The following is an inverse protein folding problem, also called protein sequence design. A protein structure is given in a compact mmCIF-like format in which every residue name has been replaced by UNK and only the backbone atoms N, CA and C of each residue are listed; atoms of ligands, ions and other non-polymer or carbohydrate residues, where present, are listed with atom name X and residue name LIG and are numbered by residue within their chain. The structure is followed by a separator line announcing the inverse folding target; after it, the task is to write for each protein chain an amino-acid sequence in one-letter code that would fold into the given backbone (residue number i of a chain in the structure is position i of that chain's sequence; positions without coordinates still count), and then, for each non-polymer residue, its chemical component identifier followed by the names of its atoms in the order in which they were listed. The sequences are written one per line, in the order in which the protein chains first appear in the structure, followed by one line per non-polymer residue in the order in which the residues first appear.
data_IF_860766098086
#
_entry.id   IF_860766098086
#
_cell.length_a   1.000
_cell.length_b   1.000
_cell.length_c   1.000
_cell.angle_alpha   90.00
_cell.angle_beta   90.00
_cell.angle_gamma   90.00
#
_symmetry.space_group_name_H-M   'P 1'
#
loop_
_entity.id
_entity.type
_entity.pdbx_description
1 polymer ?
#
# COMPACT_ATOMS: atom_id res chain seq x y z
N UNK A 1 7.38 9.16 0.21
CA UNK A 1 6.77 8.16 1.41
C UNK A 1 6.30 6.90 0.92
N UNK A 2 6.65 5.74 2.01
CA UNK A 2 5.69 4.40 1.50
C UNK A 2 4.81 4.09 2.43
N UNK A 3 3.77 3.61 2.34
CA UNK A 3 2.18 3.00 2.48
C UNK A 3 2.33 1.67 2.18
N UNK A 4 1.63 0.56 3.25
CA UNK A 4 1.14 -0.58 2.59
C UNK A 4 -0.69 -0.32 2.76
N UNK A 5 -1.27 -0.87 1.63
CA UNK A 5 -2.87 -1.22 2.02
C UNK A 5 -2.82 -2.78 1.48
N UNK A 6 -4.03 -3.02 2.05
CA UNK A 6 -4.24 -5.01 2.51
C UNK A 6 -5.86 -4.75 1.72
N UNK A 7 -6.09 -6.00 0.90
CA UNK A 7 -7.24 -6.45 0.24
C UNK A 7 -8.13 -7.89 0.07
N UNK A 8 -8.90 -7.82 0.23
CA UNK A 8 -10.11 -9.33 0.39
C UNK A 8 -10.13 -9.22 -1.66
N UNK A 9 -10.47 -10.47 -1.76
CA UNK A 9 -10.43 -10.75 -3.17
C UNK A 9 -11.64 -9.97 -3.92
N UNK A 10 -12.82 -9.36 -3.23
CA UNK A 10 -13.89 -8.34 -4.06
C UNK A 10 -13.06 -7.22 -4.42
N UNK A 11 -11.85 -6.47 -3.98
CA UNK A 11 -11.23 -5.19 -4.57
C UNK A 11 -9.96 -5.92 -5.13
N UNK A 12 -9.67 -6.91 -5.91
CA UNK A 12 -8.32 -7.23 -6.82
C UNK A 12 -8.70 -6.86 -8.14
N UNK A 13 -10.08 -6.72 -8.20
CA UNK A 13 -10.14 -6.14 -9.82
C UNK A 13 -9.92 -5.09 -10.31
N UNK A 14 -10.87 -4.01 -9.44
CA UNK A 14 -10.56 -2.18 -9.95
C UNK A 14 -9.38 -1.94 -9.52
N UNK A 15 -8.36 -3.01 -8.16
CA UNK A 15 -7.37 -2.23 -8.37
C UNK A 15 -6.03 -2.67 -9.61
N UNK A 16 -6.43 -4.17 -9.97
CA UNK A 16 -5.45 -4.28 -10.89
C UNK A 16 -5.97 -3.41 -12.34
N UNK A 17 -6.86 -2.82 -12.51
CA UNK A 17 -7.44 -2.06 -13.37
C UNK A 17 -6.31 -0.45 -13.42
N UNK A 18 -6.26 -0.20 -12.41
CA UNK A 18 -5.51 1.18 -11.92
C UNK A 18 -4.26 1.01 -12.14
N UNK A 19 -3.64 0.00 -11.74
CA UNK A 19 -2.34 -0.16 -12.04
C UNK A 19 -1.62 -0.34 -13.25
N UNK A 20 -2.81 -1.28 -14.37
CA UNK A 20 -2.32 -1.45 -15.84
C UNK A 20 -3.00 0.12 -16.13
N UNK A 21 -3.29 0.88 -15.70
CA UNK A 21 -3.65 2.15 -16.54
C UNK A 21 -4.64 1.69 -18.18
N UNK A 22 -5.56 0.37 -17.48
CA UNK A 22 -6.57 -0.43 -18.84
C UNK A 22 -7.79 0.91 -19.13
N UNK A 23 -6.64 1.40 -20.45
CA UNK A 23 -7.92 2.36 -21.06
C UNK A 23 -9.38 1.21 -22.06
N UNK A 24 -10.42 2.23 -21.39
CA UNK A 24 -11.59 1.08 -22.22
C UNK A 24 -12.77 0.86 -20.73
N UNK A 25 -11.80 0.59 -19.74
CA UNK A 25 -12.93 0.63 -18.39
C UNK A 25 -13.11 2.04 -18.16
N UNK A 26 -14.54 2.27 -19.14
CA UNK A 26 -15.01 3.57 -18.47
C UNK A 26 -15.56 3.06 -16.99
N UNK A 27 -14.87 3.21 -16.24
CA UNK A 27 -15.52 3.06 -14.82
C UNK A 27 -15.36 4.71 -14.01
N UNK A 28 -16.71 5.06 -13.45
CA UNK A 28 -17.37 6.26 -13.42
C UNK A 28 -16.92 6.32 -12.27
N UNK A 29 -16.94 5.11 -11.38
CA UNK A 29 -16.50 5.47 -10.02
C UNK A 29 -14.92 5.72 -9.83
N UNK A 30 -13.63 5.44 -10.54
CA UNK A 30 -12.49 6.02 -10.34
C UNK A 30 -12.45 7.64 -11.20
N UNK A 31 -12.19 8.44 -10.06
CA UNK A 31 -11.58 9.74 -10.61
C UNK A 31 -9.97 9.67 -11.38
N UNK A 32 -10.48 10.16 -12.26
CA UNK A 32 -9.08 10.17 -13.53
C UNK A 32 -8.90 11.89 -13.59
N UNK A 33 -9.10 12.45 -12.66
CA UNK A 33 -9.11 13.60 -12.83
C UNK A 33 -7.49 14.10 -12.71
N UNK A 34 -6.41 13.40 -12.02
CA UNK A 34 -5.12 13.55 -11.24
C UNK A 34 -4.48 13.15 -12.30
N UNK A 35 -4.95 12.61 -13.60
CA UNK A 35 -3.71 11.45 -14.27
C UNK A 35 -3.53 12.63 -15.22
N UNK A 36 -2.06 13.08 -15.88
CA UNK A 36 -2.10 13.99 -16.80
C UNK A 36 -1.66 13.07 -18.20
N UNK A 37 -2.49 12.87 -18.71
CA UNK A 37 -2.40 11.76 -20.43
C UNK A 37 -1.32 11.91 -20.95
N UNK A 38 -0.90 13.18 -21.34
CA UNK A 38 0.14 13.62 -22.13
C UNK A 38 1.73 12.72 -21.19
N UNK A 39 1.84 12.68 -20.04
CA UNK A 39 2.91 12.33 -19.57
C UNK A 39 2.43 10.47 -19.83
N UNK A 40 1.23 9.71 -19.09
CA UNK A 40 0.83 8.62 -19.45
C UNK A 40 2.48 7.04 -20.46
N UNK A 41 3.23 8.12 -21.50
CA UNK A 41 3.94 7.44 -22.05
C UNK A 41 5.15 7.12 -21.33
N UNK A 42 5.11 7.89 -19.68
CA UNK A 42 6.46 7.45 -19.23
C UNK A 42 6.47 6.52 -17.89
N UNK A 43 4.84 5.75 -17.91
CA UNK A 43 4.59 5.19 -16.64
C UNK A 43 5.61 4.03 -17.73
N UNK A 44 5.78 2.75 -16.17
CA UNK A 44 6.33 1.71 -16.91
C UNK A 44 6.15 0.53 -16.09
N UNK A 45 7.01 -0.51 -15.85
CA UNK A 45 6.23 -1.58 -15.27
C UNK A 45 7.93 -2.32 -14.57
N UNK A 46 7.86 -2.28 -13.51
CA UNK A 46 9.19 -3.45 -12.96
C UNK A 46 8.81 -4.78 -12.72
N UNK A 47 9.39 -5.74 -13.09
CA UNK A 47 9.10 -7.24 -12.47
C UNK A 47 9.62 -8.31 -13.04
N UNK A 48 9.77 -9.51 -12.25
CA UNK A 48 10.77 -10.64 -12.00
C UNK A 48 10.37 -10.96 -13.65
N UNK A 49 11.31 -11.95 -14.05
CA UNK A 49 11.82 -12.64 -15.63
C UNK A 49 12.29 -13.59 -14.70
N UNK A 50 12.69 -14.65 -15.81
CA UNK A 50 13.62 -16.02 -15.78
C UNK A 50 14.30 -15.68 -17.34
N UNK A 51 15.91 -15.87 -16.56
CA UNK A 51 16.92 -16.06 -17.72
C UNK A 51 17.67 -17.18 -17.57
N UNK A 52 17.87 -17.74 -17.98
CA UNK A 52 18.91 -18.91 -17.69
C UNK A 52 18.93 -19.92 -16.63
N UNK A 53 17.63 -19.97 -15.68
CA UNK A 53 17.29 -20.75 -15.07
C UNK A 53 17.13 -19.54 -13.67
N UNK A 54 17.57 -18.29 -13.81
CA UNK A 54 18.03 -17.77 -12.62
C UNK A 54 16.89 -16.73 -13.06
N UNK A 55 16.66 -15.76 -11.74
CA UNK A 55 15.56 -14.70 -11.89
C UNK A 55 15.89 -13.30 -11.49
N UNK A 56 15.87 -12.56 -12.94
CA UNK A 56 15.93 -10.81 -12.47
C UNK A 56 14.71 -10.56 -12.34
N UNK A 57 15.34 -8.69 -11.79
CA UNK A 57 14.48 -7.86 -12.02
C UNK A 57 14.59 -6.96 -13.23
N UNK A 58 13.39 -6.41 -13.51
CA UNK A 58 13.79 -5.60 -15.12
C UNK A 58 12.56 -4.50 -15.43
N UNK A 59 12.44 -3.96 -16.31
CA UNK A 59 11.57 -3.27 -17.20
C UNK A 59 10.90 -4.63 -17.55
N UNK A 60 9.26 -5.51 -17.28
CA UNK A 60 8.40 -5.98 -18.32
C UNK A 60 7.06 -6.30 -17.81
N UNK A 61 6.76 -6.38 -18.34
CA UNK A 61 5.25 -6.57 -18.06
C UNK A 61 4.86 -7.05 -16.76
N UNK A 62 4.08 -6.39 -15.95
CA UNK A 62 3.33 -6.89 -14.51
C UNK A 62 2.12 -7.89 -14.84
N UNK A 63 2.15 -8.68 -13.80
CA UNK A 63 1.40 -9.73 -13.86
C UNK A 63 -0.17 -9.74 -13.03
N UNK A 64 -0.27 -7.69 -12.47
CA UNK A 64 -1.37 -7.89 -11.61
C UNK A 64 -2.64 -8.04 -12.24
N UNK A 65 -3.68 -9.24 -11.81
CA UNK A 65 -4.45 -9.21 -12.33
C UNK A 65 -5.18 -10.62 -11.41
N UNK A 66 -6.99 -10.02 -11.39
CA UNK A 66 -7.63 -11.06 -10.97
C UNK A 66 -7.52 -12.74 -11.36
N UNK A 67 -6.81 -12.78 -12.48
CA UNK A 67 -6.82 -14.38 -13.39
C UNK A 67 -5.54 -14.65 -12.03
N UNK A 68 -4.56 -13.96 -12.10
CA UNK A 68 -3.27 -14.44 -11.17
C UNK A 68 -3.46 -14.43 -9.71
N UNK A 69 -4.02 -13.63 -8.88
CA UNK A 69 -4.68 -13.49 -7.50
C UNK A 69 -5.31 -14.72 -7.27
N UNK A 70 -6.71 -14.97 -8.36
CA UNK A 70 -6.97 -16.42 -8.09
C UNK A 70 -6.46 -17.55 -8.52
N UNK A 71 -5.54 -17.80 -9.68
CA UNK A 71 -4.38 -18.53 -9.56
C UNK A 71 -3.52 -19.14 -8.66
N UNK A 72 -3.72 -18.18 -7.77
CA UNK A 72 -2.45 -18.60 -6.41
C UNK A 72 -3.50 -18.77 -5.30
N UNK A 73 -4.36 -18.19 -5.00
CA UNK A 73 -5.70 -18.75 -4.10
C UNK A 73 -6.01 -20.21 -4.02
N UNK A 74 -6.08 -20.40 -5.55
CA UNK A 74 -6.66 -21.52 -6.05
C UNK A 74 -5.62 -22.80 -5.69
N UNK A 75 -4.08 -22.22 -6.20
CA UNK A 75 -2.81 -23.44 -5.25
C UNK A 75 -2.52 -23.38 -4.03
N UNK A 76 -2.76 -22.49 -3.43
CA UNK A 76 -2.72 -22.48 -1.79
C UNK A 76 -4.23 -23.62 -1.39
N UNK A 77 -5.32 -23.65 -1.62
CA UNK A 77 -6.56 -24.15 -1.41
C UNK A 77 -6.07 -25.61 -2.00
N UNK A 78 -6.11 -25.79 -2.88
CA UNK A 78 -5.14 -27.50 -3.56
C UNK A 78 -4.36 -28.22 -2.61
N UNK A 79 -3.07 -27.54 -2.35
CA UNK A 79 -2.13 -27.41 -1.12
C UNK A 79 -3.03 -27.83 0.07
N UNK A 80 -4.00 -27.14 0.69
CA UNK A 80 -4.15 -27.25 1.68
C UNK A 80 -5.11 -28.02 2.16
N UNK A 81 -5.90 -28.95 0.36
CA UNK A 81 -6.98 -30.03 1.03
C UNK A 81 -5.72 -31.28 0.70
N UNK A 82 -4.93 -30.85 0.08
CA UNK A 82 -3.99 -32.40 -0.20
C UNK A 82 -3.11 -32.92 1.59
N UNK A 83 -2.69 -31.32 1.93
CA UNK A 83 -2.46 -31.72 3.49
C UNK A 83 -3.36 -31.77 4.55
N UNK A 84 -4.99 -32.05 4.49
CA UNK A 84 -5.83 -32.40 5.37
C UNK A 84 -6.06 -30.98 5.63
N UNK A 85 -5.84 -29.47 5.18
CA UNK A 85 -6.30 -28.59 6.03
C UNK A 85 -7.20 -27.67 5.39
N UNK A 86 -7.70 -26.64 6.08
CA UNK A 86 -9.26 -25.52 5.68
C UNK A 86 -8.48 -24.95 4.52
N UNK A 87 -9.48 -24.53 3.76
CA UNK A 87 -9.30 -23.44 2.51
C UNK A 87 -8.98 -22.26 2.90
N UNK A 88 -8.49 -21.59 1.99
CA UNK A 88 -8.73 -19.85 2.09
C UNK A 88 -9.88 -18.95 2.93
N UNK A 89 -10.10 -18.59 3.19
CA UNK A 89 -11.15 -18.15 4.13
C UNK A 89 -11.52 -16.68 3.25
N UNK A 90 -13.17 -16.82 2.96
CA UNK A 90 -13.56 -15.65 2.34
C UNK A 90 -13.29 -14.46 2.09
N UNK A 91 -12.80 -14.38 3.68
CA UNK A 91 -12.28 -12.78 4.44
C UNK A 91 -10.75 -12.34 4.50
N UNK A 92 -9.96 -13.56 3.70
CA UNK A 92 -8.68 -13.12 3.87
C UNK A 92 -8.31 -12.51 2.91
N UNK A 93 -7.02 -11.78 3.92
CA UNK A 93 -6.27 -10.50 3.08
C UNK A 93 -5.15 -11.59 1.89
N UNK A 94 -5.82 -11.53 0.83
CA UNK A 94 -5.57 -12.45 -0.42
C UNK A 94 -4.52 -11.53 -1.27
N UNK A 95 -4.44 -10.09 -1.23
CA UNK A 95 -3.51 -9.05 -2.00
C UNK A 95 -2.85 -7.90 -0.81
N UNK A 96 -1.77 -7.41 -1.31
CA UNK A 96 -1.91 -6.43 -0.45
C UNK A 96 -0.75 -5.23 -1.59
N UNK A 97 -0.73 -4.15 -1.28
CA UNK A 97 0.21 -3.53 -2.09
C UNK A 97 0.64 -2.40 -1.08
N UNK A 98 1.64 -2.18 -1.98
CA UNK A 98 3.02 -1.16 -0.80
C UNK A 98 3.13 -0.14 -1.92
N UNK A 99 2.92 1.07 -1.64
CA UNK A 99 3.18 2.51 -2.18
C UNK A 99 4.39 3.07 -2.12
N UNK A 100 5.10 3.36 -2.80
CA UNK A 100 6.58 4.38 -2.50
C UNK A 100 6.24 5.67 -3.60
N UNK A 101 6.30 6.52 -3.24
CA UNK A 101 5.75 7.78 -3.53
C UNK A 101 7.59 8.04 -3.88
N UNK A 102 7.74 9.09 -4.79
CA UNK A 102 9.47 9.82 -5.21
C UNK A 102 9.58 10.96 -3.99
N UNK A 103 9.92 10.84 -3.07
CA UNK A 103 10.25 12.33 -2.18
C UNK A 103 10.95 13.47 -3.20
N UNK A 104 10.66 14.54 -2.58
CA UNK A 104 11.11 15.76 -3.42
C UNK A 104 12.60 15.96 -3.23
N UNK A 105 13.43 15.42 -2.70
CA UNK A 105 15.09 15.65 -3.23
C UNK A 105 15.55 14.59 -3.66
N UNK A 106 14.63 13.78 -4.33
CA UNK A 106 15.35 13.04 -5.73
C UNK A 106 15.00 13.38 -7.09
N UNK A 107 16.20 14.13 -7.62
CA UNK A 107 16.09 14.71 -9.14
C UNK A 107 15.27 13.54 -9.49
N UNK A 108 14.67 14.52 -10.84
CA UNK A 108 14.06 13.54 -11.85
C UNK A 108 14.83 12.54 -12.91
N UNK A 109 15.75 12.74 -12.75
CA UNK A 109 16.91 11.79 -13.45
C UNK A 109 17.20 10.56 -12.69
N UNK A 110 16.63 10.55 -11.21
CA UNK A 110 17.38 9.42 -10.48
C UNK A 110 16.07 8.43 -10.56
N UNK A 111 15.29 9.28 -10.52
CA UNK A 111 13.41 8.85 -10.38
C UNK A 111 13.45 7.16 -10.54
N UNK A 112 14.37 6.61 -11.70
CA UNK A 112 13.99 5.31 -12.43
C UNK A 112 15.02 4.39 -11.30
N UNK A 113 16.15 5.47 -10.91
CA UNK A 113 17.20 4.33 -10.04
C UNK A 113 16.52 4.19 -8.42
N UNK A 114 15.58 4.97 -7.83
CA UNK A 114 14.91 5.51 -7.25
C UNK A 114 14.09 4.32 -6.94
N UNK A 115 13.37 4.27 -7.91
CA UNK A 115 12.15 3.10 -8.01
C UNK A 115 12.46 1.82 -8.17
N UNK A 116 13.27 1.50 -8.84
CA UNK A 116 14.32 -0.01 -9.30
C UNK A 116 14.87 0.02 -7.70
N UNK A 117 15.46 0.46 -6.90
CA UNK A 117 16.14 -0.43 -5.82
C UNK A 117 14.79 -0.15 -4.76
N UNK A 118 13.83 0.42 -4.68
CA UNK A 118 12.83 0.50 -3.71
C UNK A 118 11.91 -0.72 -4.03
N UNK A 119 11.69 -1.18 -5.31
CA UNK A 119 11.20 -2.42 -5.73
C UNK A 119 11.73 -3.98 -5.54
N UNK A 120 13.26 -3.55 -5.51
CA UNK A 120 13.97 -4.86 -5.40
C UNK A 120 14.28 -5.01 -3.89
N UNK A 121 14.06 -3.71 -2.53
CA UNK A 121 14.19 -3.75 -1.62
C UNK A 121 12.77 -4.50 -0.93
N UNK A 122 11.52 -4.14 -1.37
CA UNK A 122 10.15 -4.89 -0.99
C UNK A 122 9.97 -6.17 -1.28
N UNK A 123 10.87 -6.55 -2.81
CA UNK A 123 10.94 -7.79 -3.24
C UNK A 123 12.01 -8.84 -2.12
N UNK A 124 13.12 -8.00 -1.37
CA UNK A 124 13.63 -9.06 -0.27
C UNK A 124 12.60 -8.98 0.74
N UNK A 125 11.56 -8.28 0.87
CA UNK A 125 11.31 -8.11 1.97
C UNK A 125 9.74 -9.24 2.40
N UNK A 126 9.26 -9.31 1.04
CA UNK A 126 7.79 -10.14 1.12
C UNK A 126 8.42 -11.31 0.17
N UNK A 127 9.02 -11.39 -0.40
CA UNK A 127 9.90 -12.84 -1.28
C UNK A 127 8.82 -12.47 -2.63
N UNK A 128 10.10 -12.48 -3.47
CA UNK A 128 10.40 -12.73 -5.01
C UNK A 128 8.67 -13.08 -5.64
N UNK A 129 8.51 -14.44 -5.11
CA UNK A 129 7.61 -15.10 -5.34
C UNK A 129 5.91 -14.51 -5.56
N UNK A 130 6.25 -13.75 -4.36
CA UNK A 130 4.62 -13.01 -3.84
C UNK A 130 3.97 -11.72 -5.03
N UNK A 131 5.59 -11.48 -5.36
CA UNK A 131 5.01 -10.08 -6.40
C UNK A 131 4.38 -10.25 -8.04
N UNK A 132 3.80 -8.94 -8.01
CA UNK A 132 2.96 -9.28 -9.80
C UNK A 132 3.97 -7.78 -10.33
N UNK A 133 4.26 -7.51 -10.36
CA UNK A 133 5.30 -6.38 -10.71
C UNK A 133 5.60 -4.83 -9.79
N UNK A 134 5.88 -4.07 -10.16
CA UNK A 134 6.12 -2.49 -9.51
C UNK A 134 5.93 -1.36 -10.57
N UNK A 135 4.47 -1.07 -10.38
CA UNK A 135 3.66 -0.20 -11.19
C UNK A 135 3.97 1.51 -11.59
N UNK A 136 4.76 2.03 -11.50
CA UNK A 136 5.76 3.22 -11.91
C UNK A 136 4.45 4.47 -12.53
N UNK A 137 3.85 5.25 -12.19
CA UNK A 137 3.16 6.22 -12.58
C UNK A 137 3.61 7.82 -12.59
N UNK A 138 4.21 7.79 -13.42
CA UNK A 138 4.87 9.26 -13.77
C UNK A 138 3.53 10.31 -14.17
N UNK A 139 2.32 10.08 -14.22
CA UNK A 139 1.41 10.37 -14.68
C UNK A 139 -0.11 10.91 -14.01
N UNK A 140 0.40 11.44 -12.22
CA UNK A 140 -0.02 11.81 -11.24
C UNK A 140 0.43 13.27 -10.93
N UNK A 141 -0.28 13.51 -10.25
CA UNK A 141 0.49 15.00 -9.12
C UNK A 141 2.18 14.43 -9.02
N UNK A 142 1.99 13.17 -8.26
CA UNK A 142 2.98 12.54 -7.51
C UNK A 142 3.56 11.92 -8.08
N UNK A 143 4.79 11.44 -8.59
CA UNK A 143 5.22 9.98 -8.63
C UNK A 143 5.30 9.29 -8.06
N UNK A 144 4.95 7.48 -8.38
CA UNK A 144 4.42 6.91 -7.27
C UNK A 144 4.45 5.46 -8.41
N UNK A 145 5.13 4.73 -6.96
CA UNK A 145 5.37 3.09 -7.65
C UNK A 145 4.15 2.15 -6.65
N UNK A 146 3.10 1.36 -7.18
CA UNK A 146 2.55 0.63 -6.90
C UNK A 146 3.16 -0.91 -6.66
N UNK A 147 3.42 -1.32 -5.89
CA UNK A 147 3.59 -2.93 -5.62
C UNK A 147 3.17 -3.78 -5.20
N UNK A 148 2.43 -4.30 -5.94
CA UNK A 148 0.80 -5.28 -5.79
C UNK A 148 1.96 -6.69 -5.31
N UNK A 149 1.74 -7.62 -4.11
CA UNK A 149 1.93 -8.54 -4.05
C UNK A 149 0.71 -9.62 -3.48
N UNK A 150 0.75 -10.74 -3.18
CA UNK A 150 -0.20 -11.60 -2.64
C UNK A 150 0.83 -12.34 -1.37
N UNK A 151 0.21 -11.94 -0.05
CA UNK A 151 0.86 -12.57 1.16
C UNK A 151 0.64 -13.94 1.56
N UNK A 152 2.05 -15.10 0.84
CA UNK A 152 1.68 -16.08 0.53
C UNK A 152 3.07 -16.64 1.31
N UNK A 153 3.41 -17.10 2.87
CA UNK A 153 3.67 -17.35 3.31
C UNK A 153 3.82 -18.71 4.24
N UNK A 154 4.86 -19.85 4.13
CA UNK A 154 4.67 -21.19 4.37
C UNK A 154 3.47 -22.09 3.35
N UNK A 155 3.21 -21.59 2.31
CA UNK A 155 1.70 -22.24 1.28
C UNK A 155 0.62 -21.64 1.85
N UNK A 156 0.41 -20.51 2.99
CA UNK A 156 -1.10 -19.82 3.24
C UNK A 156 -1.08 -18.34 3.28
N UNK A 157 -2.33 -18.19 2.42
CA UNK A 157 -2.47 -16.68 3.06
C UNK A 157 -2.16 -15.92 4.22
N UNK A 158 -1.11 -15.53 4.90
CA UNK A 158 -1.09 -15.01 5.85
C UNK A 158 -0.01 -13.29 6.14
N UNK A 159 -1.26 -12.35 5.75
CA UNK A 159 -0.55 -10.83 6.13
C UNK A 159 -0.15 -10.67 7.63
N UNK A 160 -0.54 -11.02 7.93
CA UNK A 160 -0.27 -10.45 9.64
C UNK A 160 1.03 -10.95 10.32
N UNK A 161 1.50 -12.58 9.64
CA UNK A 161 3.13 -13.03 10.08
C UNK A 161 4.02 -12.45 8.90
N UNK A 162 3.66 -11.80 7.71
CA UNK A 162 4.44 -11.38 6.47
C UNK A 162 4.92 -9.86 6.83
N UNK A 163 4.16 -9.28 7.05
CA UNK A 163 3.65 -8.05 7.62
C UNK A 163 3.12 -7.35 9.38
N UNK A 164 4.03 -8.07 10.31
CA UNK A 164 3.96 -7.88 11.67
C UNK A 164 4.46 -6.25 12.18
N UNK A 165 4.64 -6.18 13.13
CA UNK A 165 5.06 -5.41 13.96
C UNK A 165 6.46 -4.98 13.82
N UNK A 166 7.29 -5.96 13.50
CA UNK A 166 9.00 -5.66 13.63
C UNK A 166 8.98 -5.20 12.12
N UNK A 167 7.97 -5.58 10.78
CA UNK A 167 8.38 -5.39 9.58
C UNK A 167 7.99 -3.99 9.46
N UNK A 168 6.98 -3.23 10.19
CA UNK A 168 6.58 -2.09 10.01
C UNK A 168 7.38 -1.13 10.62
N UNK A 169 8.02 -1.15 11.90
CA UNK A 169 9.15 -0.62 12.31
C UNK A 169 10.40 -0.38 11.53
N UNK A 170 10.34 -1.55 11.04
CA UNK A 170 11.93 -1.60 10.27
C UNK A 170 11.86 -0.97 9.23
N UNK A 171 10.73 -1.11 8.10
CA UNK A 171 10.64 -0.71 6.85
C UNK A 171 11.04 0.52 6.82
N UNK A 172 11.08 1.43 7.07
CA UNK A 172 10.72 2.70 5.87
C UNK A 172 12.71 3.28 6.70
N UNK A 173 13.34 3.05 7.84
CA UNK A 173 14.58 3.21 7.99
C UNK A 173 15.73 1.86 7.26
N UNK A 174 15.10 0.92 6.91
CA UNK A 174 15.73 0.09 6.14
C UNK A 174 15.64 0.25 4.43
N UNK A 175 14.52 0.78 3.95
CA UNK A 175 14.28 1.16 2.66
C UNK A 175 15.51 2.26 2.53
N UNK A 176 15.29 2.99 3.15
CA UNK A 176 16.23 5.04 3.51
C UNK A 176 17.87 4.14 3.09
N UNK A 177 17.54 3.34 4.04
CA UNK A 177 19.39 2.86 4.40
C UNK A 177 19.66 2.29 2.95
N UNK A 178 19.31 1.17 2.12
CA UNK A 178 19.04 0.86 0.96
C UNK A 178 19.25 1.71 0.42
N UNK A 179 18.30 2.99 -0.05
CA UNK A 179 18.59 3.46 -0.80
C UNK A 179 19.81 4.82 -0.77
N UNK A 180 20.30 5.26 0.56
CA UNK A 180 21.83 5.75 0.52
C UNK A 180 22.71 5.17 -0.12
N UNK A 181 22.66 3.99 0.19
CA UNK A 181 24.07 2.98 -0.01
C UNK A 181 23.93 2.67 -1.71
N UNK A 182 22.74 2.73 -2.26
CA UNK A 182 22.51 2.98 -3.89
C UNK A 182 22.48 4.05 -4.61
N UNK A 183 22.07 5.19 -3.82
CA UNK A 183 21.82 6.39 -4.87
C UNK A 183 23.23 7.37 -4.41
N UNK A 184 23.85 7.09 -2.74
CA UNK A 184 25.12 7.90 -2.46
C UNK A 184 24.44 9.15 -1.76
N UNK A 185 23.01 9.07 -1.65
CA UNK A 185 22.37 10.40 -0.90
C UNK A 185 21.13 9.59 -0.51
N UNK A 186 20.70 9.97 0.81
CA UNK A 186 19.82 9.93 1.38
C UNK A 186 18.25 9.83 1.12
N UNK A 187 17.28 9.59 0.50
CA UNK A 187 16.02 10.34 -0.08
C UNK A 187 14.82 9.88 1.21
N UNK A 188 14.30 10.99 1.41
CA UNK A 188 13.66 11.28 2.35
C UNK A 188 12.44 10.59 2.02
N UNK A 189 12.53 8.54 2.65
CA UNK A 189 11.33 7.77 2.59
C UNK A 189 10.42 8.14 3.73
N UNK A 190 11.50 8.21 5.49
CA UNK A 190 11.37 8.26 6.39
C UNK A 190 9.61 8.97 6.66
N UNK A 191 9.16 9.21 7.58
CA UNK A 191 7.94 9.97 8.01
C UNK A 191 8.38 11.23 8.41
N UNK A 192 8.55 11.97 7.91
CA UNK A 192 9.13 13.39 9.16
C UNK A 192 8.29 13.55 10.52
N UNK A 193 8.75 13.86 11.56
CA UNK A 193 8.41 13.97 12.95
C UNK A 193 6.69 14.91 12.67
N UNK A 194 6.45 16.25 11.72
CA UNK A 194 5.41 16.77 11.72
C UNK A 194 4.17 15.99 10.96
N UNK A 195 4.96 14.84 9.48
CA UNK A 195 3.69 13.81 9.17
C UNK A 195 3.46 12.99 10.07
N UNK A 196 4.35 12.32 11.17
CA UNK A 196 3.99 11.63 12.49
C UNK A 196 2.92 12.28 13.24
N UNK A 197 3.15 13.63 13.47
CA UNK A 197 2.50 13.94 14.55
C UNK A 197 0.29 14.31 13.54
N UNK A 198 0.89 14.91 12.43
CA UNK A 198 -0.28 15.03 11.68
C UNK A 198 -1.53 13.42 11.39
N UNK A 199 -0.59 11.81 11.16
CA UNK A 199 -0.99 11.43 11.16
C UNK A 199 -1.56 10.37 12.46
N UNK A 200 -0.90 10.86 14.13
CA UNK A 200 -1.84 10.61 14.99
C UNK A 200 -2.96 11.86 15.10
N UNK A 201 -2.57 12.50 14.58
CA UNK A 201 -3.42 13.42 14.65
C UNK A 201 -5.60 13.04 14.22
N UNK A 202 -4.46 12.44 13.09
CA UNK A 202 -6.07 11.29 11.65
C UNK A 202 -6.45 10.41 12.21
N UNK A 203 -5.33 9.87 12.94
CA UNK A 203 -6.20 8.45 13.39
C UNK A 203 -6.68 8.24 14.67
N UNK A 204 -6.82 9.72 15.55
CA UNK A 204 -7.41 10.31 16.29
C UNK A 204 -8.87 11.18 15.82
N UNK A 205 -8.75 11.49 14.93
CA UNK A 205 -9.50 12.29 13.52
C UNK A 205 -10.94 11.15 13.63
N UNK A 206 -10.67 9.75 13.81
CA UNK A 206 -11.57 8.37 13.80
C UNK A 206 -12.41 8.39 14.78
N UNK A 207 -11.79 8.71 16.06
CA UNK A 207 -12.47 8.67 17.56
C UNK A 207 -12.74 10.42 17.93
N UNK A 208 -12.51 11.28 17.13
CA UNK A 208 -13.31 12.37 17.22
C UNK A 208 -14.57 12.44 17.63
N UNK A 209 -15.43 12.05 17.19
CA UNK A 209 -17.21 11.65 17.32
C UNK A 209 -17.26 11.08 18.79
N UNK A 210 -16.26 10.37 18.95
CA UNK A 210 -16.75 9.32 20.38
C UNK A 210 -15.96 10.40 21.84
N UNK A 211 -14.72 11.23 21.45
CA UNK A 211 -13.93 12.53 22.22
C UNK A 211 -15.17 13.28 22.22
N UNK A 212 -15.84 13.88 21.12
CA UNK A 212 -16.87 15.01 21.33
C UNK A 212 -18.01 14.61 22.28
N UNK A 213 -18.52 13.58 21.79
CA UNK A 213 -19.44 12.87 22.46
C UNK A 213 -19.68 12.54 24.10
N UNK A 214 -18.00 12.41 23.90
CA UNK A 214 -17.57 12.46 25.48
C UNK A 214 -17.05 13.63 26.62
N UNK A 215 -16.67 14.72 25.63
CA UNK A 215 -17.06 16.11 26.01
C UNK A 215 -17.68 16.90 26.12
N UNK A 216 -19.01 16.86 25.20
CA UNK A 216 -20.33 17.09 25.27
C UNK A 216 -21.00 16.17 26.60
N UNK A 217 -21.10 15.16 26.65
CA UNK A 217 -21.53 14.57 27.90
C UNK A 217 -21.23 15.38 29.18
N UNK A 218 -19.35 14.89 29.31
CA UNK A 218 -19.12 15.82 30.38
C UNK A 218 -18.50 16.97 30.71
N UNK A 219 -18.73 17.92 29.95
CA UNK A 219 -18.37 19.57 30.40
C UNK A 219 -19.53 20.40 29.57
N UNK A 220 -20.51 19.97 28.80
CA UNK A 220 -21.63 21.31 27.93
C UNK A 220 -22.14 20.57 28.59
N UNK A 221 -22.81 19.87 28.79
CA UNK A 221 -24.49 19.05 29.36
C UNK A 221 -24.65 19.34 30.38
N UNK A 222 -23.40 19.34 31.90
CA UNK A 222 -23.54 20.33 32.90
C UNK A 222 -23.79 21.58 33.14
N UNK A 223 -22.70 22.02 31.89
CA UNK A 223 -22.81 23.71 31.93
C UNK A 223 -23.81 24.03 31.53
N UNK A 224 -24.74 23.27 30.60
CA UNK A 224 -26.17 23.82 29.82
C UNK A 224 -27.49 23.22 31.26
N UNK A 225 -27.27 22.22 32.14
CA UNK A 225 -28.43 22.30 32.74
C UNK A 225 -27.71 23.15 34.28
N UNK A 226 -26.39 23.66 34.24
CA UNK A 226 -26.25 24.72 35.35
C UNK A 226 -26.84 26.03 35.25
N UNK A 227 -26.62 26.52 33.96
CA UNK A 227 -27.14 27.53 33.38
C UNK A 227 -28.90 27.77 32.73
N UNK A 228 -29.15 26.69 32.64
CA UNK A 228 -30.77 26.55 33.05
C UNK A 228 -31.47 26.51 34.74
N UNK A 229 -30.50 26.12 35.61
CA UNK A 229 -31.24 25.85 36.69
C UNK A 229 -30.74 27.55 37.40
N UNK A 230 -29.74 28.11 36.81
CA UNK A 230 -29.82 29.76 37.55
C UNK A 230 -31.06 30.40 36.59
N UNK A 231 -31.44 29.87 35.48
CA UNK A 231 -32.22 30.97 34.89
C UNK A 231 -34.11 30.46 35.11
N UNK A 232 -34.10 29.21 35.84
CA UNK A 232 -35.32 28.90 36.53
C UNK A 232 -35.18 29.47 37.89
N UNK A 233 -34.58 29.60 38.41
CA UNK A 233 -34.51 30.21 39.74
C UNK A 233 -34.69 31.88 40.51
N UNK A 234 -34.57 32.44 38.83
CA UNK A 234 -34.47 33.78 38.80
C UNK A 234 -35.51 33.90 38.79
#
# INVERSE_FOLDING_TARGET
MAHIAKYKASAVGKLCAHYNRWQGIDNPNVSRENIDKSRTHLNYTLGVYEKDGKRFIGKVRGSASWATVKGRIDAVNARAKAEGKRATRKDAVVMADMVVTLPPNVPPEDAYKFFWNSYQYIADRVGRGNLMGGYVHMDETTPHMHVPFTPILDGRFNYKKMCDRKFYQTFHKGLGDRLEQKMGYRPEVELSEETRAQRVYTIRTKDIDKVRGAVDRAVVQPAEDEAARIVAAA
#
